data_IF_068743637618
#
_entry.id   IF_068743637618
#
_cell.length_a   1.000
_cell.length_b   1.000
_cell.length_c   1.000
_cell.angle_alpha   90.00
_cell.angle_beta   90.00
_cell.angle_gamma   90.00
#
_symmetry.space_group_name_H-M   'P 1'
#
loop_
_entity.id
_entity.type
_entity.pdbx_description
1 polymer ?
#
# COMPACT_ATOMS: atom_id res chain seq x y z
N UNK A 1 -21.64 -1.61 -2.31
CA UNK A 1 -20.45 -2.64 -2.32
C UNK A 1 -20.11 -3.90 -2.95
N UNK A 2 -19.06 -4.44 -3.88
CA UNK A 2 -19.51 -5.73 -4.61
C UNK A 2 -18.83 -6.60 -3.02
N UNK A 3 -19.94 -7.54 -3.45
CA UNK A 3 -19.64 -8.66 -2.24
C UNK A 3 -18.07 -9.06 -2.06
N UNK A 4 -17.35 -9.59 -1.41
CA UNK A 4 -15.88 -10.12 -1.28
C UNK A 4 -15.86 -11.16 -1.05
N UNK A 5 -15.23 -12.06 -1.49
CA UNK A 5 -14.91 -13.63 -1.55
C UNK A 5 -13.83 -13.98 -0.11
N UNK A 6 -14.22 -14.75 0.74
CA UNK A 6 -13.44 -15.47 1.66
C UNK A 6 -12.86 -13.68 2.52
N UNK A 7 -14.15 -13.32 2.66
CA UNK A 7 -13.58 -11.96 3.42
C UNK A 7 -13.30 -12.38 4.92
N UNK A 8 -12.71 -11.20 6.41
CA UNK A 8 -12.47 -11.09 6.90
C UNK A 8 -12.67 -9.68 7.59
N UNK A 9 -12.03 -9.21 9.33
CA UNK A 9 -12.83 -7.96 9.48
C UNK A 9 -12.00 -7.06 8.73
N UNK A 10 -10.66 -7.09 8.48
CA UNK A 10 -9.93 -6.07 7.66
C UNK A 10 -10.27 -6.45 5.72
N UNK A 11 -10.43 -7.58 5.12
CA UNK A 11 -10.75 -7.30 3.59
C UNK A 11 -11.01 -8.79 3.64
N UNK A 12 -10.85 -9.17 2.03
CA UNK A 12 -11.43 -10.34 1.43
C UNK A 12 -11.00 -9.96 -0.30
N UNK A 13 -11.27 -11.46 -1.10
CA UNK A 13 -10.39 -10.95 -2.43
C UNK A 13 -11.68 -10.19 -3.01
N UNK A 14 -11.27 -9.83 -4.33
CA UNK A 14 -12.64 -9.24 -5.46
C UNK A 14 -13.30 -10.53 -6.12
N UNK A 15 -14.49 -9.97 -6.58
CA UNK A 15 -15.36 -11.31 -7.08
C UNK A 15 -14.53 -11.86 -8.23
N UNK A 16 -13.86 -11.30 -8.92
CA UNK A 16 -13.07 -12.05 -9.89
C UNK A 16 -11.73 -12.47 -9.44
N UNK A 17 -11.55 -12.76 -8.11
CA UNK A 17 -10.25 -13.13 -7.04
C UNK A 17 -9.07 -13.07 -7.87
N UNK A 18 -9.07 -11.55 -8.68
CA UNK A 18 -7.54 -10.98 -8.79
C UNK A 18 -6.85 -9.92 -8.07
N UNK A 19 -7.43 -9.54 -7.05
CA UNK A 19 -6.97 -8.54 -6.46
C UNK A 19 -7.40 -8.61 -4.44
N UNK A 20 -6.87 -8.42 -3.61
CA UNK A 20 -7.46 -9.01 -2.39
C UNK A 20 -7.42 -7.42 -2.20
N UNK A 21 -8.31 -6.83 -1.67
CA UNK A 21 -8.85 -6.04 -0.96
C UNK A 21 -8.94 -5.67 0.54
N UNK A 22 -8.37 -4.77 1.20
CA UNK A 22 -8.03 -4.67 2.20
C UNK A 22 -8.88 -3.14 2.30
N UNK A 23 -10.16 -3.45 3.57
CA UNK A 23 -10.50 -1.98 4.18
C UNK A 23 -10.04 -1.49 5.57
N UNK A 24 -9.77 -0.80 5.91
CA UNK A 24 -9.56 -0.31 7.09
C UNK A 24 -9.71 1.11 7.62
N UNK A 25 -10.86 1.04 8.70
CA UNK A 25 -11.89 1.81 9.46
C UNK A 25 -10.56 2.98 9.91
N UNK A 26 -10.92 4.25 10.09
CA UNK A 26 -10.15 5.09 11.08
C UNK A 26 -9.56 4.49 12.25
N UNK A 27 -8.72 4.66 12.11
CA UNK A 27 -7.92 3.74 13.57
C UNK A 27 -7.52 2.13 13.27
N UNK A 28 -8.38 1.80 12.44
CA UNK A 28 -8.09 0.57 12.23
C UNK A 28 -6.58 0.12 11.69
N UNK A 29 -6.32 -1.13 11.84
CA UNK A 29 -4.98 -1.71 11.50
C UNK A 29 -5.04 -3.23 11.53
N UNK A 30 -4.52 -3.82 10.22
CA UNK A 30 -4.52 -5.36 10.31
C UNK A 30 -3.78 -5.67 11.47
N UNK A 31 -4.09 -7.13 11.78
CA UNK A 31 -2.90 -7.98 12.47
C UNK A 31 -1.25 -7.65 12.50
N UNK A 32 -0.80 -7.73 11.53
CA UNK A 32 0.31 -7.25 10.92
C UNK A 32 0.17 -7.10 10.09
N UNK A 33 1.62 -6.18 9.12
CA UNK A 33 1.83 -5.49 8.02
C UNK A 33 0.97 -7.23 7.03
N UNK A 34 -0.04 -6.72 5.99
CA UNK A 34 -0.10 -7.37 4.84
C UNK A 34 0.94 -7.05 3.39
N UNK A 35 1.60 -7.91 3.24
CA UNK A 35 2.34 -6.79 2.14
C UNK A 35 1.93 -7.36 0.70
N UNK A 36 2.06 -6.95 -0.42
CA UNK A 36 2.47 -7.38 -1.76
C UNK A 36 3.86 -7.04 -2.37
N UNK A 37 4.27 -8.27 -3.47
CA UNK A 37 5.64 -7.98 -3.56
C UNK A 37 5.51 -7.80 -5.39
N UNK A 38 5.71 -6.57 -5.50
CA UNK A 38 5.84 -6.32 -7.08
C UNK A 38 7.35 -6.27 -7.61
N UNK A 39 7.63 -6.83 -8.41
CA UNK A 39 9.20 -7.18 -8.83
C UNK A 39 9.34 -7.89 -10.31
N UNK A 40 10.06 -7.28 -11.21
CA UNK A 40 10.77 -7.98 -12.50
C UNK A 40 11.78 -8.33 -12.47
N UNK A 41 12.79 -8.33 -13.53
CA UNK A 41 13.91 -9.08 -13.64
C UNK A 41 15.06 -7.95 -13.33
N UNK A 42 14.42 -6.77 -13.46
CA UNK A 42 15.68 -5.46 -13.04
C UNK A 42 15.70 -5.34 -11.51
N UNK A 43 14.21 -5.03 -11.65
CA UNK A 43 13.75 -4.18 -9.69
C UNK A 43 12.73 -4.62 -9.07
N UNK A 44 12.86 -4.71 -7.94
CA UNK A 44 10.90 -4.79 -7.17
C UNK A 44 11.13 -4.00 -6.14
N UNK A 45 9.81 -4.11 -5.41
CA UNK A 45 9.77 -3.91 -4.20
C UNK A 45 8.31 -4.44 -3.35
N UNK A 46 8.81 -4.97 -2.01
CA UNK A 46 8.09 -4.85 -1.27
C UNK A 46 6.96 -3.97 -0.65
N UNK A 47 6.05 -3.76 -0.48
CA UNK A 47 4.50 -2.81 0.10
C UNK A 47 3.34 -3.70 0.58
N UNK A 48 3.90 -3.08 1.72
CA UNK A 48 2.32 -3.25 2.74
C UNK A 48 1.22 -2.48 2.23
N UNK A 49 -0.05 -2.76 3.29
CA UNK A 49 -1.46 -1.83 2.86
C UNK A 49 -1.06 -0.83 3.48
N UNK A 50 -0.36 -0.60 4.60
CA UNK A 50 -0.24 0.86 5.29
C UNK A 50 0.74 1.37 4.67
N UNK A 51 1.30 0.99 3.33
CA UNK A 51 2.40 2.07 2.93
C UNK A 51 3.63 2.00 2.76
N UNK A 52 4.34 0.92 3.65
CA UNK A 52 5.75 0.76 4.31
C UNK A 52 6.12 -0.15 3.14
N UNK A 53 7.25 0.94 2.67
CA UNK A 53 8.07 0.08 1.20
C UNK A 53 9.61 -0.25 1.40
N UNK A 54 10.00 -1.10 0.47
CA UNK A 54 11.79 -1.32 0.52
C UNK A 54 11.54 -1.38 -0.62
N UNK A 55 12.76 -1.01 -1.66
CA UNK A 55 13.04 -0.97 -2.82
C UNK A 55 14.16 -1.52 -3.11
N UNK A 56 14.25 -2.02 -4.72
CA UNK A 56 15.95 -2.77 -4.97
C UNK A 56 15.97 -2.95 -6.53
N UNK A 57 16.94 -2.61 -6.70
CA UNK A 57 17.50 -3.22 -8.10
C UNK A 57 17.96 -4.89 -8.33
N UNK A 58 18.09 -5.65 -9.43
CA UNK A 58 18.05 -6.74 -9.62
C UNK A 58 18.65 -7.54 -8.52
N UNK A 59 18.96 -7.59 -7.47
CA UNK A 59 19.44 -8.00 -6.08
C UNK A 59 18.64 -7.63 -4.50
N UNK A 60 17.72 -8.24 -3.96
CA UNK A 60 17.28 -7.44 -2.65
C UNK A 60 18.45 -7.85 -1.62
N UNK A 61 19.01 -8.07 -1.72
CA UNK A 61 20.06 -8.42 -0.60
C UNK A 61 21.59 -7.08 -0.60
N UNK A 62 21.90 -7.16 -1.71
CA UNK A 62 23.11 -6.30 -2.09
C UNK A 62 22.83 -4.71 -2.53
N UNK A 63 21.27 -5.04 -3.28
CA UNK A 63 21.11 -3.74 -4.22
C UNK A 63 19.75 -2.89 -3.58
N UNK A 64 19.81 -2.82 -2.36
CA UNK A 64 18.53 -2.15 -2.06
C UNK A 64 19.00 -0.35 -2.33
N UNK A 65 17.95 0.08 -2.91
CA UNK A 65 17.64 1.29 -3.07
C UNK A 65 16.98 2.50 -1.31
N UNK A 66 16.18 1.28 -1.14
CA UNK A 66 15.66 1.95 0.19
C UNK A 66 15.91 1.09 1.21
N UNK A 67 15.95 1.78 2.01
CA UNK A 67 16.03 0.73 3.32
C UNK A 67 14.91 -0.15 4.00
N UNK A 68 15.27 -1.16 4.02
CA UNK A 68 14.58 -2.37 5.07
C UNK A 68 14.92 -2.70 6.19
N UNK A 69 13.69 -2.26 7.28
CA UNK A 69 14.34 -2.31 8.78
C UNK A 69 13.44 -3.71 9.40
N UNK A 70 12.49 -4.69 8.54
CA UNK A 70 12.56 -5.89 9.07
C UNK A 70 11.52 -5.86 10.41
N UNK A 71 10.52 -4.55 10.34
CA UNK A 71 9.95 -4.44 11.35
C UNK A 71 8.80 -5.12 11.41
N UNK A 72 8.32 -6.19 12.04
CA UNK A 72 6.75 -6.71 11.74
C UNK A 72 5.43 -5.78 12.42
N UNK A 73 6.17 -5.05 13.32
CA UNK A 73 5.07 -4.62 14.45
C UNK A 73 4.81 -2.99 13.84
N UNK A 74 6.15 -2.17 13.26
CA UNK A 74 5.77 -0.57 13.14
C UNK A 74 5.69 -0.49 11.40
N UNK A 75 6.00 -1.32 10.80
CA UNK A 75 6.14 -1.41 9.52
C UNK A 75 6.57 0.15 8.99
N UNK A 76 7.46 0.43 9.25
CA UNK A 76 8.81 1.46 9.12
C UNK A 76 9.48 1.39 7.78
N UNK A 77 9.54 2.30 7.23
CA UNK A 77 9.21 2.54 5.82
C UNK A 77 10.70 4.26 5.76
N UNK A 78 11.54 3.64 5.01
CA UNK A 78 12.60 4.85 4.17
C UNK A 78 11.88 5.69 3.65
N UNK A 79 10.70 5.14 2.71
CA UNK A 79 9.91 5.80 1.60
C UNK A 79 8.38 6.46 2.55
N UNK A 80 8.46 7.25 1.87
CA UNK A 80 7.24 8.49 2.38
C UNK A 80 6.43 9.16 1.46
N UNK A 81 5.55 9.31 1.73
CA UNK A 81 4.50 10.05 0.46
C UNK A 81 3.42 11.14 1.63
N UNK A 82 3.59 12.43 1.42
CA UNK A 82 2.54 13.29 2.03
C UNK A 82 1.81 14.14 1.03
N UNK A 83 0.44 14.19 1.44
CA UNK A 83 -0.44 15.01 0.88
C UNK A 83 -0.58 16.44 1.74
N UNK A 84 -0.73 17.55 1.46
CA UNK A 84 -0.67 18.63 2.13
C UNK A 84 -1.45 20.04 1.63
N UNK A 85 -2.57 20.25 2.26
CA UNK A 85 -4.09 20.98 2.09
C UNK A 85 -2.85 22.24 2.09
N UNK A 86 -2.13 23.42 0.88
CA UNK A 86 -2.19 24.52 1.16
C UNK A 86 -2.44 25.68 1.76
N UNK A 87 -3.90 25.73 1.57
CA UNK A 87 -4.47 27.11 2.66
C UNK A 87 -4.72 26.86 3.81
N UNK A 88 -4.85 25.49 3.96
CA UNK A 88 -5.03 25.07 5.88
C UNK A 88 -3.22 24.63 6.22
N UNK A 89 -2.78 24.21 5.71
CA UNK A 89 -1.32 23.49 5.96
C UNK A 89 -1.55 22.26 6.55
N UNK A 90 -2.79 21.57 6.93
CA UNK A 90 -3.24 20.08 7.38
C UNK A 90 -2.42 19.25 6.17
N UNK A 91 -1.67 18.22 6.99
CA UNK A 91 -0.94 17.04 5.77
C UNK A 91 -1.61 15.54 6.42
N UNK A 92 -1.02 14.79 5.57
CA UNK A 92 -1.48 13.43 5.64
C UNK A 92 -0.95 12.47 5.15
N UNK A 93 -0.79 11.09 4.62
CA UNK A 93 -0.26 10.27 3.66
C UNK A 93 -1.48 9.93 3.33
N UNK A 94 -1.31 9.38 1.87
CA UNK A 94 -2.44 8.94 1.00
C UNK A 94 -2.51 7.33 1.21
N UNK A 95 -1.60 6.88 2.14
CA UNK A 95 -1.87 5.55 2.75
C UNK A 95 -1.90 5.59 4.49
N UNK A 96 -1.76 4.60 4.93
CA UNK A 96 -2.27 4.99 6.75
C UNK A 96 -0.77 5.38 7.41
N UNK A 97 0.75 5.27 7.18
CA UNK A 97 1.37 5.58 7.12
C UNK A 97 2.16 6.40 6.50
N UNK A 98 2.95 7.05 6.71
CA UNK A 98 3.70 7.61 7.96
C UNK A 98 2.59 8.48 8.82
N UNK A 99 1.98 8.87 7.89
CA UNK A 99 1.02 10.28 8.51
C UNK A 99 -0.58 10.01 8.45
N UNK A 100 -1.08 9.27 9.28
CA UNK A 100 -2.20 8.81 9.13
C UNK A 100 -3.37 9.88 8.97
N UNK A 101 -4.49 10.15 7.74
CA UNK A 101 -5.25 10.95 7.75
C UNK A 101 -6.43 10.34 8.44
N UNK A 102 -8.10 11.58 8.45
CA UNK A 102 -9.28 11.04 9.19
C UNK A 102 -10.05 9.59 7.63
N UNK A 103 -10.42 8.85 8.55
CA UNK A 103 -11.96 8.15 7.79
C UNK A 103 -10.66 6.71 7.44
N UNK A 104 -11.83 6.60 6.38
CA UNK A 104 -11.36 4.80 5.85
C UNK A 104 -9.80 4.72 5.12
N UNK A 105 -9.12 3.92 4.68
CA UNK A 105 -8.30 3.51 3.46
C UNK A 105 -8.52 2.42 3.15
N UNK A 106 -8.79 1.77 1.68
CA UNK A 106 -8.93 1.30 0.80
C UNK A 106 -7.12 0.55 0.20
N UNK A 107 -6.91 -0.50 0.77
CA UNK A 107 -5.89 -1.03 -0.99
C UNK A 107 -6.08 -2.06 -1.36
N UNK A 108 -5.49 -2.75 -2.45
CA UNK A 108 -6.10 -3.16 -3.46
C UNK A 108 -4.72 -3.91 -3.78
N UNK A 109 -3.92 -5.12 -3.53
CA UNK A 109 -3.32 -6.12 -3.71
C UNK A 109 -3.13 -6.70 -4.86
N UNK A 110 -2.77 -6.35 -5.66
CA UNK A 110 -3.02 -7.90 -7.65
C UNK A 110 -1.59 -7.81 -8.04
N UNK A 111 -1.66 -8.71 -8.74
CA UNK A 111 -0.33 -9.53 -9.35
C UNK A 111 0.23 -8.59 -9.99
N UNK A 112 1.70 -8.06 -9.18
CA UNK A 112 2.40 -6.34 -10.04
C UNK A 112 2.26 -5.29 -9.81
N UNK A 113 0.79 -5.29 -8.72
CA UNK A 113 0.36 -3.83 -8.09
C UNK A 113 -0.03 -3.62 -6.89
N UNK A 114 -0.07 -2.14 -6.79
CA UNK A 114 -0.89 -2.05 -5.17
C UNK A 114 -1.86 -1.07 -5.65
N UNK A 115 -3.07 -0.37 -4.97
CA UNK A 115 -3.94 0.94 -5.41
C UNK A 115 -3.89 0.97 -3.74
N UNK A 116 -3.89 2.34 -3.44
CA UNK A 116 -3.98 3.05 -2.23
C UNK A 116 -5.42 4.23 -2.76
N UNK A 117 -6.58 4.02 -1.97
CA UNK A 117 -7.72 4.87 -1.47
C UNK A 117 -7.73 5.49 -0.45
N UNK A 118 -7.96 6.13 -0.21
CA UNK A 118 -7.98 7.22 0.80
C UNK A 118 -8.89 8.87 0.19
N UNK A 119 -9.94 9.33 1.05
CA UNK A 119 -10.70 10.77 1.24
C UNK A 119 -9.91 11.06 2.04
N UNK A 120 -9.84 12.48 2.14
CA UNK A 120 -9.82 13.41 2.98
C UNK A 120 -10.56 15.03 3.32
N UNK A 121 -10.81 15.43 4.25
CA UNK A 121 -11.76 16.23 3.58
C UNK A 121 -13.16 16.81 2.79
N UNK A 122 -13.40 15.63 2.06
CA UNK A 122 -13.74 15.58 0.69
C UNK A 122 -13.36 15.73 -0.51
N UNK A 123 -11.72 15.55 -0.54
CA UNK A 123 -10.76 15.73 -1.18
C UNK A 123 -10.69 13.66 -1.64
N UNK A 124 -10.75 13.51 -2.52
CA UNK A 124 -10.60 12.39 -2.86
C UNK A 124 -9.13 12.02 -3.21
N UNK A 125 -7.78 11.08 -3.26
CA UNK A 125 -6.90 10.76 -3.15
C UNK A 125 -6.80 9.32 -3.93
N UNK A 126 -6.50 8.91 -4.84
CA UNK A 126 -5.83 7.09 -5.36
C UNK A 126 -4.48 7.57 -5.56
N UNK A 127 -3.89 6.84 -5.10
CA UNK A 127 -2.28 6.49 -5.58
C UNK A 127 -2.45 5.19 -6.03
N UNK A 128 -1.63 4.96 -7.69
CA UNK A 128 -1.53 3.74 -7.51
C UNK A 128 0.15 4.03 -7.99
N UNK A 129 0.70 2.67 -6.92
CA UNK A 129 1.52 1.65 -7.27
C UNK A 129 2.34 0.80 -8.10
N UNK A 130 2.49 1.03 -8.95
CA UNK A 130 2.86 0.24 -10.42
C UNK A 130 4.29 -0.80 -10.16
N UNK A 131 4.77 -1.57 -10.08
CA UNK A 131 6.28 -2.40 -10.55
C UNK A 131 5.94 -3.03 -11.94
N UNK A 132 5.87 -2.45 -13.16
CA UNK A 132 5.60 -3.06 -13.86
C UNK A 132 6.75 -3.75 -14.42
N UNK A 133 6.58 -5.17 -14.39
CA UNK A 133 7.36 -5.79 -15.88
C UNK A 133 5.75 -6.56 -16.64
N UNK A 134 5.77 -6.39 -18.23
CA UNK A 134 5.17 -7.13 -19.24
C UNK A 134 6.49 -7.56 -19.98
N UNK A 135 6.81 -8.63 -19.39
CA UNK A 135 7.14 -9.96 -20.52
C UNK A 135 5.73 -10.59 -20.51
N UNK A 136 4.82 -10.85 -21.27
CA UNK A 136 4.08 -12.01 -21.94
C UNK A 136 5.00 -12.70 -21.91
N UNK A 137 5.07 -14.39 -21.52
CA UNK A 137 4.88 -15.61 -22.55
C UNK A 137 3.51 -16.28 -22.23
#
# INVERSE_FOLDING_TARGET
>A
ADALLLDNPCGGFSADGREYVITLAGGQTTPAPWANVLANAQFGTVISESGGAYTWGENAHEFRLTPWHNDPVTDASGEALYVRDEESGHYWSPTPLPRRGEGAYRTRHGFGYSVFEHSEDGSRHRTLGVCGAWTRR
#
